data_IF_226380514909
#
_entry.id   IF_226380514909
#
_cell.length_a   1.000
_cell.length_b   1.000
_cell.length_c   1.000
_cell.angle_alpha   90.00
_cell.angle_beta   90.00
_cell.angle_gamma   90.00
#
_symmetry.space_group_name_H-M   'P 1'
#
loop_
_entity.id
_entity.type
_entity.pdbx_description
1 polymer ?
#
# COMPACT_ATOMS: atom_id res chain seq x y z
N UNK A 1 -9.23 4.61 -12.09
CA UNK A 1 -10.01 5.07 -11.23
C UNK A 1 -10.74 3.75 -10.00
N UNK A 2 -10.81 4.60 -9.23
CA UNK A 2 -11.27 3.64 -8.10
C UNK A 2 -13.02 4.41 -7.85
N UNK A 3 -13.94 3.92 -7.90
CA UNK A 3 -15.11 3.96 -7.23
C UNK A 3 -15.83 3.40 -5.87
N UNK A 4 -16.20 3.66 -5.06
CA UNK A 4 -16.73 2.88 -3.81
C UNK A 4 -18.26 3.67 -3.75
N UNK A 5 -19.38 2.52 -3.63
CA UNK A 5 -20.29 3.30 -3.79
C UNK A 5 -21.42 2.47 -2.30
N UNK A 6 -21.60 3.25 -2.13
CA UNK A 6 -22.73 2.59 -0.41
C UNK A 6 -21.66 1.59 0.48
N UNK A 7 -20.85 1.89 0.81
CA UNK A 7 -19.66 0.89 1.38
C UNK A 7 -20.10 1.14 2.94
N UNK A 8 -20.55 -0.02 3.57
CA UNK A 8 -20.48 -0.51 4.98
C UNK A 8 -19.51 -1.61 5.28
N UNK A 9 -19.65 -1.03 6.64
CA UNK A 9 -18.05 -2.32 6.93
C UNK A 9 -18.60 -2.27 9.00
N UNK A 10 -18.72 -3.48 9.31
CA UNK A 10 -18.86 -3.52 10.70
C UNK A 10 -17.63 -4.98 11.28
N UNK A 11 -17.48 -4.61 12.43
CA UNK A 11 -17.22 -5.47 13.46
C UNK A 11 -17.83 -5.84 14.64
N UNK A 12 -18.36 -7.28 14.95
CA UNK A 12 -19.52 -7.44 15.93
C UNK A 12 -20.83 -6.63 15.52
N UNK A 13 -20.88 -5.95 16.15
CA UNK A 13 -22.69 -5.59 16.22
C UNK A 13 -22.64 -3.45 15.84
N UNK A 14 -20.95 -3.33 15.68
CA UNK A 14 -20.41 -2.05 15.88
C UNK A 14 -20.38 -1.31 13.97
N UNK A 15 -21.12 -0.62 13.33
CA UNK A 15 -20.68 0.00 12.14
C UNK A 15 -19.21 0.80 12.40
N UNK A 16 -18.52 0.38 11.53
CA UNK A 16 -17.53 1.61 11.59
C UNK A 16 -17.61 2.42 10.54
N UNK A 17 -17.98 1.64 9.14
CA UNK A 17 -18.46 2.35 8.07
C UNK A 17 -19.84 2.22 7.65
N UNK A 18 -20.91 3.26 7.17
CA UNK A 18 -21.83 3.97 6.82
C UNK A 18 -21.82 3.85 5.71
N UNK A 19 -22.62 3.48 4.69
CA UNK A 19 -22.77 3.86 3.68
C UNK A 19 -22.01 5.02 2.37
N UNK A 20 -20.37 5.17 2.92
CA UNK A 20 -19.71 5.46 2.40
C UNK A 20 -19.68 5.24 0.65
N UNK A 21 -19.53 6.79 0.11
CA UNK A 21 -19.30 7.04 -1.29
C UNK A 21 -18.60 7.99 -1.72
N UNK A 22 -17.60 7.46 -2.98
CA UNK A 22 -16.75 8.25 -3.24
C UNK A 22 -16.26 7.70 -4.66
N UNK A 23 -15.41 8.89 -4.85
CA UNK A 23 -13.90 8.12 -6.42
C UNK A 23 -12.84 8.61 -6.09
N UNK A 24 -12.14 7.88 -6.41
CA UNK A 24 -10.90 8.38 -6.82
C UNK A 24 -9.98 8.40 -8.10
N UNK A 25 -10.23 9.55 -8.44
CA UNK A 25 -9.30 9.66 -10.17
C UNK A 25 -8.12 9.15 -10.16
N UNK A 26 -7.88 8.68 -11.29
CA UNK A 26 -6.31 8.58 -11.83
C UNK A 26 -5.30 9.72 -12.40
N UNK A 27 -4.41 9.94 -11.76
CA UNK A 27 -3.45 11.01 -11.48
C UNK A 27 -3.50 11.93 -10.47
N UNK A 28 -4.61 11.98 -10.02
CA UNK A 28 -4.90 12.98 -8.63
C UNK A 28 -4.23 12.88 -7.33
N UNK A 29 -4.28 13.53 -6.28
CA UNK A 29 -3.72 13.41 -4.77
C UNK A 29 -5.35 13.51 -4.44
N UNK A 30 -6.02 12.45 -3.96
CA UNK A 30 -7.14 12.73 -3.01
C UNK A 30 -6.78 11.98 -1.36
N UNK A 31 -7.28 13.06 -0.49
CA UNK A 31 -7.33 13.32 0.92
C UNK A 31 -8.39 12.71 1.78
N UNK A 32 -7.90 11.75 2.29
CA UNK A 32 -9.37 11.40 3.25
C UNK A 32 -9.09 11.86 4.79
N UNK A 33 -9.81 12.54 5.08
CA UNK A 33 -10.13 13.44 6.59
C UNK A 33 -10.83 13.09 7.84
N UNK A 34 -10.81 13.20 8.69
CA UNK A 34 -11.64 12.72 9.98
C UNK A 34 -11.11 12.84 11.22
N UNK A 35 -11.69 12.45 12.27
CA UNK A 35 -11.34 12.36 13.32
C UNK A 35 -10.53 11.02 13.80
N UNK A 36 -9.60 10.90 14.72
CA UNK A 36 -9.36 9.46 15.29
C UNK A 36 -10.12 8.58 15.82
N UNK A 37 -10.24 7.55 15.00
CA UNK A 37 -11.23 6.24 15.04
C UNK A 37 -12.55 6.84 13.87
N UNK A 38 -11.98 7.49 13.32
CA UNK A 38 -13.54 7.51 12.18
C UNK A 38 -13.58 6.64 11.24
N UNK A 39 -12.52 5.27 11.34
CA UNK A 39 -12.86 4.64 9.93
C UNK A 39 -11.90 4.79 9.22
N UNK A 40 -10.63 5.82 9.04
CA UNK A 40 -10.20 6.00 7.79
C UNK A 40 -9.48 4.82 7.17
N UNK A 41 -8.67 4.54 8.21
CA UNK A 41 -7.70 2.90 8.42
C UNK A 41 -8.35 1.68 7.55
N UNK A 42 -9.84 1.59 8.48
CA UNK A 42 -10.51 0.28 8.04
C UNK A 42 -10.75 0.53 6.57
N UNK A 43 -11.13 2.03 5.76
CA UNK A 43 -12.18 2.20 4.41
C UNK A 43 -10.60 1.81 3.64
N UNK A 44 -9.69 2.29 4.11
CA UNK A 44 -8.34 2.11 2.90
C UNK A 44 -7.87 0.57 3.57
N UNK A 45 -8.34 -0.11 4.10
CA UNK A 45 -8.12 -1.79 3.94
C UNK A 45 -9.80 -2.44 3.14
N UNK A 46 -10.26 -1.76 3.42
CA UNK A 46 -11.79 -2.43 2.19
C UNK A 46 -11.16 -2.01 0.80
N UNK A 47 -10.79 -0.67 0.85
CA UNK A 47 -10.35 -0.34 -0.75
C UNK A 47 -9.05 -1.56 -1.48
N UNK A 48 -7.94 -1.88 -0.30
CA UNK A 48 -7.52 -2.97 -0.70
C UNK A 48 -7.68 -4.38 -0.53
N UNK A 49 -8.82 -4.20 -0.41
CA UNK A 49 -9.64 -5.59 -0.41
C UNK A 49 -8.81 -6.38 0.93
N UNK A 50 -8.42 -5.93 2.28
CA UNK A 50 -7.76 -6.63 2.81
C UNK A 50 -8.95 -6.84 4.06
N UNK A 51 -10.19 -6.39 3.98
CA UNK A 51 -11.45 -6.35 4.71
C UNK A 51 -12.87 -6.41 3.74
N UNK A 52 -13.44 -7.25 3.94
CA UNK A 52 -14.76 -7.20 2.84
C UNK A 52 -15.74 -6.60 3.59
N UNK A 53 -16.78 -5.54 2.55
CA UNK A 53 -17.48 -4.71 3.65
C UNK A 53 -18.74 -5.78 3.83
N UNK A 54 -19.40 -5.62 4.29
CA UNK A 54 -20.97 -6.00 4.96
C UNK A 54 -22.10 -5.71 3.53
N UNK A 55 -21.88 -4.44 2.75
CA UNK A 55 -22.78 -3.99 1.79
C UNK A 55 -21.75 -2.96 0.99
N UNK A 56 -22.81 -2.84 -0.08
CA UNK A 56 -21.80 -1.84 -1.02
C UNK A 56 -20.69 -2.55 -2.31
N UNK A 57 -20.27 -1.28 -3.21
CA UNK A 57 -19.28 -2.12 -3.90
C UNK A 57 -18.38 -1.66 -4.10
N UNK A 58 -17.02 -1.77 -4.78
CA UNK A 58 -15.53 -1.21 -5.08
C UNK A 58 -15.45 -1.45 -6.15
N UNK A 59 -15.02 -0.47 -7.16
CA UNK A 59 -15.04 -0.72 -8.69
C UNK A 59 -13.42 0.05 -9.46
N UNK A 60 -13.59 -1.54 -9.23
CA UNK A 60 -11.43 -0.47 -10.21
C UNK A 60 -11.26 -0.75 -11.55
N UNK A 61 -11.30 0.01 -11.88
CA UNK A 61 -11.36 0.46 -14.09
C UNK A 61 -12.72 -0.27 -14.28
N UNK A 62 -13.66 0.00 -14.09
CA UNK A 62 -15.07 -0.91 -13.94
C UNK A 62 -15.00 -2.65 -13.58
N UNK A 63 -14.38 -3.04 -13.14
CA UNK A 63 -14.45 -4.15 -12.79
C UNK A 63 -14.57 -4.24 -11.16
N UNK A 64 -15.70 -4.84 -10.90
CA UNK A 64 -16.24 -4.93 -9.37
C UNK A 64 -15.06 -5.50 -8.69
N UNK A 65 -14.54 -5.28 -7.35
CA UNK A 65 -13.88 -5.87 -6.54
C UNK A 65 -14.49 -7.25 -6.32
N UNK A 66 -15.80 -7.40 -5.71
CA UNK A 66 -16.65 -8.47 -5.73
C UNK A 66 -16.15 -9.81 -6.57
N UNK A 67 -16.75 -9.27 -8.23
CA UNK A 67 -16.33 -10.12 -9.03
C UNK A 67 -14.78 -10.96 -9.75
N UNK A 68 -13.75 -10.12 -8.51
CA UNK A 68 -12.09 -10.62 -8.83
C UNK A 68 -12.46 -11.97 -8.70
N UNK A 69 -11.66 -12.83 -9.04
CA UNK A 69 -10.77 -13.93 -8.27
C UNK A 69 -9.50 -13.75 -7.59
N UNK A 70 -9.04 -14.56 -6.69
CA UNK A 70 -8.16 -14.60 -6.11
C UNK A 70 -7.13 -13.71 -6.29
N UNK A 71 -6.45 -14.56 -7.92
CA UNK A 71 -5.61 -14.08 -9.06
C UNK A 71 -5.43 -12.63 -9.07
N UNK A 72 -6.50 -12.24 -9.78
CA UNK A 72 -6.76 -10.77 -9.80
C UNK A 72 -6.46 -9.92 -8.95
N UNK A 73 -7.05 -10.10 -7.81
CA UNK A 73 -7.07 -9.48 -6.35
C UNK A 73 -5.50 -9.61 -5.75
N UNK A 74 -4.84 -10.58 -6.05
CA UNK A 74 -3.42 -10.49 -5.99
C UNK A 74 -2.66 -9.37 -6.66
N UNK A 75 -2.74 -9.45 -8.11
CA UNK A 75 -2.67 -8.50 -9.05
C UNK A 75 -2.90 -7.00 -8.90
N UNK A 76 -3.98 -6.99 -8.44
CA UNK A 76 -4.67 -5.52 -8.34
C UNK A 76 -3.60 -5.34 -7.09
N UNK A 77 -2.93 -6.05 -6.14
CA UNK A 77 -2.57 -5.43 -4.74
C UNK A 77 -1.19 -5.17 -4.94
N UNK A 78 -0.33 -5.84 -6.11
CA UNK A 78 0.94 -5.91 -6.90
C UNK A 78 1.15 -4.35 -7.00
N UNK A 79 0.31 -3.55 -7.75
CA UNK A 79 -0.21 -2.89 -8.80
C UNK A 79 -0.30 -1.18 -7.59
N UNK A 80 -0.59 -1.86 -6.32
CA UNK A 80 -0.95 -0.55 -5.28
C UNK A 80 0.09 -0.67 -4.20
N UNK A 81 1.06 0.33 -4.13
CA UNK A 81 2.31 0.49 -3.11
C UNK A 81 1.36 0.80 -1.75
N UNK A 82 1.79 0.22 -0.52
CA UNK A 82 1.30 1.08 0.70
C UNK A 82 1.87 1.06 1.32
N UNK A 83 1.68 2.24 2.33
CA UNK A 83 2.39 2.93 3.30
C UNK A 83 1.74 2.94 4.62
N UNK A 84 2.41 2.31 5.73
CA UNK A 84 1.77 2.18 7.11
C UNK A 84 2.38 3.04 7.69
N UNK A 85 1.78 3.43 9.07
CA UNK A 85 1.31 4.86 9.97
C UNK A 85 2.97 3.97 10.43
N UNK A 86 3.50 2.84 11.01
CA UNK A 86 4.55 2.61 11.45
C UNK A 86 5.61 2.25 10.76
N UNK A 87 5.88 2.80 9.72
CA UNK A 87 6.72 2.43 7.98
C UNK A 87 6.49 0.43 8.08
N UNK A 88 6.23 -0.23 9.08
CA UNK A 88 6.08 -1.64 8.99
C UNK A 88 7.40 -2.57 8.06
N UNK A 89 8.82 -1.80 8.58
CA UNK A 89 10.06 -2.20 8.22
C UNK A 89 10.08 -3.60 8.73
N UNK A 90 10.99 -4.52 7.93
CA UNK A 90 11.68 -5.81 8.43
C UNK A 90 12.95 -5.35 9.24
N UNK A 91 12.91 -5.59 10.76
CA UNK A 91 13.38 -5.12 11.53
C UNK A 91 15.17 -5.95 11.56
N UNK A 92 14.85 -6.88 10.72
CA UNK A 92 16.00 -8.17 10.38
C UNK A 92 16.51 -8.02 8.95
N UNK A 93 15.96 -7.21 8.32
CA UNK A 93 16.70 -6.32 6.87
C UNK A 93 16.99 -5.03 7.07
N UNK A 94 17.74 -4.94 5.80
CA UNK A 94 18.76 -3.71 5.49
C UNK A 94 17.59 -2.87 4.71
N UNK A 95 18.12 -1.59 4.77
CA UNK A 95 17.22 -0.86 3.77
C UNK A 95 16.79 -1.25 2.73
N UNK A 96 18.13 -1.47 1.63
CA UNK A 96 18.05 -2.28 0.47
C UNK A 96 16.83 -3.47 0.20
N UNK A 97 17.02 -4.43 1.19
CA UNK A 97 16.18 -5.80 1.15
C UNK A 97 15.00 -5.49 1.61
N UNK A 98 14.29 -3.95 2.42
CA UNK A 98 13.24 -4.28 2.59
C UNK A 98 12.61 -3.33 1.65
N UNK A 99 13.47 -2.55 0.95
CA UNK A 99 12.93 -1.97 -0.79
C UNK A 99 12.46 -2.87 -1.66
N UNK A 100 13.43 -3.69 -1.63
CA UNK A 100 13.52 -5.12 -2.85
C UNK A 100 12.59 -6.10 -2.62
N UNK A 101 12.10 -6.12 -1.55
CA UNK A 101 11.54 -7.10 -0.93
C UNK A 101 10.19 -7.60 -1.94
N UNK A 102 9.51 -6.60 -2.41
CA UNK A 102 8.15 -6.75 -3.14
C UNK A 102 8.35 -7.11 -4.67
N UNK A 103 9.54 -6.76 -5.25
CA UNK A 103 10.26 -7.43 -6.15
C UNK A 103 10.75 -8.81 -6.28
N UNK A 104 11.20 -9.47 -5.42
CA UNK A 104 11.92 -10.63 -4.88
C UNK A 104 10.32 -11.83 -4.66
N UNK A 105 9.72 -11.11 -4.10
CA UNK A 105 8.25 -11.92 -3.99
C UNK A 105 7.42 -12.11 -5.05
N UNK A 106 7.39 -10.88 -5.92
CA UNK A 106 6.57 -11.34 -6.96
C UNK A 106 6.49 -11.01 -8.43
N UNK A 107 8.10 -11.29 -8.55
CA UNK A 107 8.76 -11.02 -10.00
C UNK A 107 9.46 -11.83 -10.39
N UNK A 108 10.04 -12.82 -11.43
CA UNK A 108 10.98 -13.68 -12.00
C UNK A 108 12.48 -12.12 -12.23
N UNK A 109 12.44 -11.13 -11.78
CA UNK A 109 13.60 -9.87 -12.31
C UNK A 109 14.67 -10.52 -11.66
N UNK A 110 15.89 -11.02 -12.31
CA UNK A 110 17.17 -11.23 -12.12
C UNK A 110 17.51 -9.80 -11.33
N UNK A 111 17.89 -10.52 -10.17
CA UNK A 111 19.07 -9.77 -8.80
C UNK A 111 19.55 -8.36 -8.79
N UNK A 112 20.24 -7.90 -10.54
CA UNK A 112 21.48 -7.00 -10.51
C UNK A 112 20.01 -6.02 -10.85
N UNK A 113 19.19 -6.22 -11.52
CA UNK A 113 18.18 -5.63 -12.18
C UNK A 113 17.09 -5.02 -11.13
N UNK A 114 16.63 -5.87 -10.05
CA UNK A 114 16.36 -5.66 -8.86
C UNK A 114 16.80 -4.62 -8.40
N UNK A 115 18.44 -4.70 -7.50
CA UNK A 115 19.65 -3.85 -7.46
C UNK A 115 19.89 -2.90 -7.73
N UNK A 116 19.46 -2.40 -9.12
CA UNK A 116 19.65 -1.31 -9.81
C UNK A 116 18.62 -0.13 -10.02
N UNK A 117 17.12 -0.88 -10.05
CA UNK A 117 15.94 0.08 -9.56
C UNK A 117 16.20 0.02 -8.27
N UNK A 118 16.35 -0.44 -7.71
CA UNK A 118 16.46 -0.21 -5.84
C UNK A 118 17.32 0.98 -5.50
N UNK A 119 18.42 1.27 -6.25
CA UNK A 119 19.44 2.27 -6.11
C UNK A 119 18.78 3.39 -6.49
N UNK A 120 17.99 3.43 -7.95
CA UNK A 120 16.88 4.50 -8.74
C UNK A 120 16.25 4.74 -7.10
N UNK A 121 15.17 4.36 -6.82
CA UNK A 121 14.29 4.78 -5.82
C UNK A 121 15.04 5.01 -5.06
N UNK A 122 15.64 4.17 -4.10
CA UNK A 122 16.84 4.88 -3.03
C UNK A 122 17.09 6.42 -3.16
N UNK A 123 17.68 7.08 -4.06
CA UNK A 123 18.38 7.78 -4.44
C UNK A 123 17.17 9.15 -4.87
N UNK A 124 15.83 8.53 -5.42
CA UNK A 124 14.84 9.05 -5.53
C UNK A 124 14.22 9.87 -4.13
N UNK A 125 14.04 8.97 -3.37
CA UNK A 125 13.46 9.78 -1.57
C UNK A 125 14.66 10.10 -1.20
N UNK A 126 15.70 9.83 -1.69
CA UNK A 126 17.17 10.55 -1.20
C UNK A 126 17.66 10.34 0.36
N UNK A 127 17.77 9.04 0.35
CA UNK A 127 18.52 7.87 1.01
C UNK A 127 19.85 7.85 0.66
N UNK A 128 20.54 9.05 1.16
CA UNK A 128 22.16 8.74 1.06
C UNK A 128 22.81 7.75 1.82
N UNK A 129 24.07 6.74 1.32
CA UNK A 129 25.08 5.75 1.91
C UNK A 129 23.97 4.83 3.03
N UNK A 130 22.66 4.47 2.60
CA UNK A 130 21.89 3.75 3.78
C UNK A 130 21.43 2.37 3.50
N UNK A 131 22.18 2.00 2.39
CA UNK A 131 21.66 0.46 1.59
C UNK A 131 21.52 -0.49 2.85
N UNK A 132 23.08 -0.60 3.23
CA UNK A 132 23.44 -1.41 4.17
C UNK A 132 22.77 -1.89 5.68
N UNK A 133 22.33 -0.66 6.05
CA UNK A 133 21.89 -0.24 7.45
C UNK A 133 20.75 -0.71 8.06
N UNK A 134 20.86 -1.20 9.01
CA UNK A 134 19.28 -1.87 9.54
C UNK A 134 17.91 -0.81 9.96
N UNK A 135 17.00 -0.77 10.35
CA UNK A 135 16.10 -0.18 10.60
C UNK A 135 16.33 0.72 11.67
N UNK A 136 17.35 -0.18 12.84
CA UNK A 136 17.09 0.35 14.14
C UNK A 136 18.64 1.36 14.03
N UNK A 137 19.42 1.40 12.90
CA UNK A 137 20.24 2.07 12.25
C UNK A 137 20.17 3.46 11.99
N UNK A 138 18.76 3.66 11.44
CA UNK A 138 18.41 5.02 10.63
C UNK A 138 17.49 5.92 11.48
N UNK A 139 16.94 6.80 11.44
CA UNK A 139 16.19 8.19 11.79
C UNK A 139 14.76 7.46 11.89
N UNK A 140 13.94 7.82 11.98
CA UNK A 140 12.08 8.17 11.89
C UNK A 140 11.83 8.20 10.84
N UNK A 141 12.61 9.34 10.35
CA UNK A 141 12.04 10.05 9.05
C UNK A 141 12.85 9.07 7.82
N UNK A 142 13.97 8.65 8.23
CA UNK A 142 14.33 7.63 7.10
C UNK A 142 13.57 6.38 6.71
N UNK A 143 13.25 6.07 8.03
CA UNK A 143 12.36 4.83 8.07
C UNK A 143 11.00 4.80 7.18
N UNK A 144 10.55 6.15 7.18
CA UNK A 144 9.15 6.66 6.67
C UNK A 144 9.89 6.53 4.82
N UNK A 145 10.83 7.14 4.29
CA UNK A 145 11.42 7.08 3.42
C UNK A 145 11.48 5.83 2.59
N UNK A 146 12.28 4.68 3.37
CA UNK A 146 12.51 3.51 3.01
C UNK A 146 11.00 2.50 2.62
N UNK A 147 10.07 3.03 3.71
CA UNK A 147 8.67 2.73 3.68
C UNK A 147 8.14 3.20 2.31
N UNK A 148 8.15 4.03 2.08
CA UNK A 148 7.65 5.39 0.20
C UNK A 148 8.49 4.28 -0.80
N UNK A 149 10.13 4.24 -0.69
CA UNK A 149 10.72 3.47 -1.61
C UNK A 149 10.13 1.90 -1.81
N UNK A 150 10.01 1.21 -0.66
CA UNK A 150 9.69 0.41 -0.53
C UNK A 150 7.69 -0.14 -1.51
N UNK A 151 7.51 1.00 -1.66
CA UNK A 151 5.94 1.10 -2.11
C UNK A 151 5.55 1.21 -3.23
N UNK A 152 6.85 2.31 -4.23
CA UNK A 152 6.98 2.42 -5.30
C UNK A 152 8.01 1.61 -6.26
N UNK A 153 8.59 0.38 -5.87
CA UNK A 153 9.57 -0.07 -6.19
C UNK A 153 9.02 -1.19 -7.48
N UNK A 154 7.52 -1.37 -7.20
CA UNK A 154 7.22 -2.00 -8.49
C UNK A 154 6.45 -0.86 -9.43
N UNK A 155 6.38 0.05 -9.24
CA UNK A 155 6.13 0.98 -10.06
C UNK A 155 7.09 1.99 -11.02
#
# INVERSE_FOLDING_TARGET
MIEVTKLSKKFDDTYVLRDVSTSFEKGKTNLIIGQSGSGKTVFLKCILGLFSPESGEIIYNETPLSKMTSKERTMLRQDMGMVFQGSALFDSMTVEENIIFPMKMFTNTHIDEIRDRANIVIKRVNLINANNKLPSEISGGMKKRVAIARAIIMN
#
